data_IF_094149365191
#
_entry.id   IF_094149365191
#
_cell.length_a   1.000
_cell.length_b   1.000
_cell.length_c   1.000
_cell.angle_alpha   90.00
_cell.angle_beta   90.00
_cell.angle_gamma   90.00
#
_symmetry.space_group_name_H-M   'P 1'
#
loop_
_entity.id
_entity.type
_entity.pdbx_description
1 polymer ?
#
# COMPACT_ATOMS: atom_id res chain seq x y z
N UNK A 1 24.67 -11.45 -28.34
CA UNK A 1 23.26 -12.04 -27.62
C UNK A 1 22.28 -11.35 -26.99
N UNK A 2 21.19 -10.59 -27.70
CA UNK A 2 20.37 -10.19 -27.21
C UNK A 2 19.71 -10.70 -26.02
N UNK A 3 19.59 -10.31 -25.09
CA UNK A 3 18.81 -11.46 -23.91
C UNK A 3 17.00 -11.03 -24.27
N UNK A 4 16.41 -12.07 -24.41
CA UNK A 4 14.85 -12.11 -24.29
C UNK A 4 14.45 -11.17 -23.00
N UNK A 5 14.93 -11.10 -22.10
CA UNK A 5 13.97 -11.53 -20.56
C UNK A 5 13.68 -9.64 -20.65
N UNK A 6 14.84 -9.04 -21.49
CA UNK A 6 14.27 -7.59 -20.75
C UNK A 6 12.66 -6.62 -21.65
N UNK A 7 12.07 -7.98 -22.37
CA UNK A 7 10.65 -7.32 -22.95
C UNK A 7 9.88 -7.45 -22.12
N UNK A 8 10.02 -8.59 -21.46
CA UNK A 8 8.59 -8.81 -20.13
C UNK A 8 8.87 -7.77 -19.08
N UNK A 9 10.31 -7.56 -18.62
CA UNK A 9 10.08 -6.46 -17.82
C UNK A 9 9.85 -4.79 -18.10
N UNK A 10 10.05 -4.49 -19.23
CA UNK A 10 9.75 -3.73 -19.56
C UNK A 10 8.14 -3.30 -19.89
N UNK A 11 7.49 -4.45 -19.99
CA UNK A 11 5.94 -4.40 -20.48
C UNK A 11 5.65 -4.25 -19.18
N UNK A 12 6.06 -4.93 -17.68
CA UNK A 12 5.25 -5.11 -16.65
C UNK A 12 5.96 -3.65 -16.20
N UNK A 13 6.38 -2.97 -16.07
CA UNK A 13 7.04 -1.94 -15.60
C UNK A 13 5.98 -0.35 -16.53
N UNK A 14 6.18 -0.60 -17.78
CA UNK A 14 5.06 0.35 -18.09
C UNK A 14 3.76 -0.08 -18.02
N UNK A 15 3.32 -0.96 -17.84
CA UNK A 15 1.65 -1.44 -17.19
C UNK A 15 1.57 -0.74 -15.43
N UNK A 16 2.86 -0.98 -14.91
CA UNK A 16 3.00 -0.82 -13.77
C UNK A 16 2.62 1.21 -13.57
N UNK A 17 3.58 2.01 -13.88
CA UNK A 17 3.56 3.03 -14.15
C UNK A 17 2.03 3.87 -14.69
N UNK A 18 1.34 2.98 -15.79
CA UNK A 18 0.11 3.46 -16.10
C UNK A 18 -0.68 3.31 -14.85
N UNK A 19 -1.03 2.24 -14.28
CA UNK A 19 -1.81 1.87 -13.33
C UNK A 19 -1.00 3.06 -12.06
N UNK A 20 -0.20 3.24 -11.72
CA UNK A 20 0.54 4.61 -10.77
C UNK A 20 -0.33 5.85 -11.07
N UNK A 21 -0.43 6.10 -12.02
CA UNK A 21 -1.31 7.39 -12.74
C UNK A 21 -2.37 7.51 -12.83
N UNK A 22 -3.09 6.23 -12.03
CA UNK A 22 -4.33 6.27 -12.15
C UNK A 22 -5.58 7.40 -10.62
N UNK A 23 -6.43 7.97 -11.04
CA UNK A 23 -6.98 8.89 -10.07
C UNK A 23 -7.14 8.19 -8.61
N UNK A 24 -6.85 8.84 -7.75
CA UNK A 24 -7.31 8.08 -6.77
C UNK A 24 -8.91 7.45 -6.65
N UNK A 25 -10.13 8.25 -6.97
CA UNK A 25 -11.03 7.52 -7.01
C UNK A 25 -11.07 5.99 -7.70
N UNK A 26 -10.27 5.79 -9.00
CA UNK A 26 -10.14 4.67 -10.10
C UNK A 26 -9.48 3.85 -9.14
N UNK A 27 -8.11 4.29 -8.20
CA UNK A 27 -7.73 3.33 -8.04
C UNK A 27 -7.98 2.56 -6.50
N UNK A 28 -9.52 3.35 -5.84
CA UNK A 28 -10.18 2.75 -4.74
C UNK A 28 -11.22 1.66 -5.53
N UNK A 29 -11.78 2.41 -6.41
CA UNK A 29 -12.91 1.34 -7.07
C UNK A 29 -12.30 0.19 -7.59
N UNK A 30 -10.75 0.15 -7.97
CA UNK A 30 -10.45 -1.08 -8.93
C UNK A 30 -9.69 -1.92 -8.07
N UNK A 31 -9.06 -1.23 -6.63
CA UNK A 31 -8.15 -2.10 -5.84
C UNK A 31 -9.27 -2.75 -4.93
N UNK A 32 -10.61 -2.06 -4.55
CA UNK A 32 -11.70 -2.88 -4.40
C UNK A 32 -12.29 -3.90 -5.01
N UNK A 33 -12.80 -4.05 -6.16
CA UNK A 33 -12.95 -4.66 -7.43
C UNK A 33 -11.80 -6.23 -7.34
N UNK A 34 -10.79 -5.93 -7.60
CA UNK A 34 -9.92 -6.68 -7.07
C UNK A 34 -9.60 -7.71 -5.59
N UNK A 35 -10.20 -6.95 -4.84
CA UNK A 35 -9.97 -6.98 -3.56
C UNK A 35 -11.38 -8.20 -3.91
N UNK A 36 -12.22 -8.22 -4.32
CA UNK A 36 -13.42 -9.13 -4.45
C UNK A 36 -12.89 -10.50 -5.06
N UNK A 37 -12.53 -9.64 -5.98
CA UNK A 37 -12.08 -10.99 -6.99
C UNK A 37 -11.04 -11.81 -7.30
N UNK A 38 -10.47 -11.26 -6.23
CA UNK A 38 -9.12 -12.52 -5.95
C UNK A 38 -9.48 -13.28 -4.48
N UNK A 39 -10.87 -13.11 -3.75
CA UNK A 39 -10.91 -14.07 -2.65
C UNK A 39 -10.99 -15.48 -2.75
N UNK A 40 -11.40 -15.99 -4.21
CA UNK A 40 -11.45 -17.96 -4.52
C UNK A 40 -9.75 -17.83 -4.21
N UNK A 41 -8.95 -17.33 -5.00
CA UNK A 41 -7.62 -17.45 -5.33
C UNK A 41 -6.59 -17.26 -3.56
N UNK A 42 -7.30 -16.73 -3.05
CA UNK A 42 -6.28 -16.53 -1.54
C UNK A 42 -6.74 -16.89 -0.83
N UNK A 43 -7.71 -18.29 -0.55
CA UNK A 43 -8.62 -18.93 0.03
C UNK A 43 -7.70 -19.38 1.83
N UNK A 44 -6.49 -19.68 1.40
CA UNK A 44 -5.49 -19.97 2.38
C UNK A 44 -5.03 -18.58 3.65
N UNK A 45 -5.09 -17.54 2.66
CA UNK A 45 -4.24 -16.61 3.40
C UNK A 45 -5.38 -15.83 4.01
N UNK A 46 -6.91 -15.87 3.09
CA UNK A 46 -8.00 -15.26 4.30
C UNK A 46 -8.28 -16.26 5.85
N UNK A 47 -8.24 -17.52 5.39
CA UNK A 47 -7.97 -18.66 6.37
C UNK A 47 -7.27 -17.88 7.73
N UNK A 48 -6.09 -17.86 7.48
CA UNK A 48 -5.35 -17.25 8.83
C UNK A 48 -5.56 -16.21 8.95
N UNK A 49 -5.86 -14.94 8.36
CA UNK A 49 -6.60 -13.69 8.57
C UNK A 49 -8.05 -13.82 9.16
N UNK A 50 -8.68 -15.09 9.28
CA UNK A 50 -9.78 -15.24 10.29
C UNK A 50 -9.43 -15.69 11.62
N UNK A 51 -8.41 -16.57 11.45
CA UNK A 51 -7.97 -17.29 13.11
C UNK A 51 -7.31 -15.67 13.69
N UNK A 52 -6.54 -15.07 12.60
CA UNK A 52 -6.07 -13.99 13.62
C UNK A 52 -6.85 -13.01 14.33
N UNK A 53 -7.80 -12.97 13.46
CA UNK A 53 -9.25 -11.89 14.26
C UNK A 53 -9.58 -12.28 14.81
N UNK A 54 -10.03 -14.06 14.78
CA UNK A 54 -10.89 -14.38 15.96
C UNK A 54 -9.92 -14.20 17.31
N UNK A 55 -9.08 -14.35 17.36
CA UNK A 55 -7.53 -14.41 18.33
C UNK A 55 -7.44 -12.89 18.98
N UNK A 56 -7.30 -11.67 18.31
CA UNK A 56 -7.07 -10.74 18.66
C UNK A 56 -8.40 -10.00 18.92
N UNK A 57 -9.62 -10.32 18.13
CA UNK A 57 -11.28 -9.53 18.13
C UNK A 57 -11.90 -10.90 19.07
N UNK A 58 -11.67 -10.89 20.07
CA UNK A 58 -12.07 -12.45 20.36
C UNK A 58 -13.65 -12.09 21.28
N UNK A 59 -13.50 -10.52 21.69
CA UNK A 59 -14.90 -9.96 22.05
C UNK A 59 -16.21 -9.48 21.20
N UNK A 60 -15.61 -9.28 20.18
CA UNK A 60 -16.47 -9.36 18.95
C UNK A 60 -17.10 -10.38 18.30
N UNK A 61 -18.17 -10.00 17.71
CA UNK A 61 -19.45 -10.99 17.05
C UNK A 61 -18.88 -11.61 15.77
N UNK A 62 -19.22 -13.17 15.74
CA UNK A 62 -18.61 -13.77 13.84
C UNK A 62 -18.88 -12.92 12.99
N UNK A 63 -19.95 -11.87 13.08
CA UNK A 63 -20.54 -10.79 12.05
C UNK A 63 -19.23 -9.90 11.42
N UNK A 64 -19.21 -9.26 12.85
CA UNK A 64 -18.33 -8.27 12.98
C UNK A 64 -17.12 -8.27 11.99
N UNK A 65 -16.03 -10.12 13.08
CA UNK A 65 -15.31 -10.28 12.57
C UNK A 65 -14.76 -10.68 11.38
N UNK A 66 -16.11 -10.79 10.31
CA UNK A 66 -15.80 -11.54 9.06
C UNK A 66 -16.39 -9.93 8.16
N UNK A 67 -16.63 -8.84 8.56
CA UNK A 67 -16.48 -7.98 8.43
C UNK A 67 -15.51 -7.14 8.23
N UNK A 68 -14.74 -7.00 9.41
CA UNK A 68 -13.38 -6.55 9.33
C UNK A 68 -12.22 -7.62 8.41
N UNK A 69 -12.68 -8.74 8.19
CA UNK A 69 -12.24 -9.45 7.15
C UNK A 69 -12.16 -9.16 5.57
N UNK A 70 -13.19 -8.83 5.21
CA UNK A 70 -13.93 -7.95 4.28
C UNK A 70 -13.24 -6.92 3.85
N UNK A 71 -13.35 -6.39 4.80
CA UNK A 71 -12.67 -4.86 4.47
C UNK A 71 -11.13 -4.59 5.06
N UNK A 72 -10.30 -5.96 5.03
CA UNK A 72 -9.46 -6.49 5.31
C UNK A 72 -9.07 -6.70 3.54
N UNK A 73 -9.58 -7.57 3.58
CA UNK A 73 -8.95 -7.81 2.28
C UNK A 73 -9.27 -7.14 0.72
N UNK A 74 -10.43 -5.80 0.88
CA UNK A 74 -10.02 -4.49 -0.09
C UNK A 74 -9.08 -3.88 0.19
N UNK A 75 -8.54 -3.58 1.53
CA UNK A 75 -7.87 -2.58 2.05
C UNK A 75 -6.58 -3.24 0.94
N UNK A 76 -5.96 -4.45 1.46
CA UNK A 76 -4.73 -5.04 1.14
C UNK A 76 -4.79 -4.80 -0.37
N UNK A 77 -5.78 -5.47 -1.46
CA UNK A 77 -5.89 -4.71 -2.49
C UNK A 77 -5.90 -3.65 -3.18
N UNK A 78 -5.88 -2.62 -2.23
CA UNK A 78 -5.82 -1.26 -3.03
C UNK A 78 -4.33 -0.74 -2.54
N UNK A 79 -4.17 -1.48 -1.51
CA UNK A 79 -2.47 -1.09 -0.60
C UNK A 79 -1.51 -1.49 -2.14
N UNK A 80 -2.11 -2.79 -2.66
CA UNK A 80 -0.60 -3.41 -3.67
C UNK A 80 -1.15 -2.36 -5.00
N UNK A 81 -2.04 -1.71 -4.96
CA UNK A 81 -2.37 -0.42 -6.07
C UNK A 81 -1.17 0.67 -5.44
N UNK A 82 -1.75 1.18 -4.50
CA UNK A 82 -0.62 2.04 -4.10
C UNK A 82 0.51 2.04 -3.46
N UNK A 83 1.01 0.84 -3.34
CA UNK A 83 2.84 0.25 -3.72
C UNK A 83 3.49 0.83 -4.99
N UNK A 84 2.33 0.26 -6.21
CA UNK A 84 3.09 0.77 -7.41
C UNK A 84 2.92 2.31 -7.89
N UNK A 85 1.99 3.23 -7.00
CA UNK A 85 1.88 4.67 -6.67
C UNK A 85 3.28 4.91 -6.58
N UNK A 86 3.78 4.38 -5.11
CA UNK A 86 4.69 4.75 -4.47
C UNK A 86 6.32 4.35 -5.05
N UNK A 87 6.26 3.53 -5.92
CA UNK A 87 7.29 3.23 -6.95
C UNK A 87 7.74 3.34 -8.21
N UNK A 88 6.14 4.29 -9.08
CA UNK A 88 6.35 4.47 -10.61
C UNK A 88 5.45 5.52 -10.48
N UNK A 89 4.58 6.30 -9.72
CA UNK A 89 3.68 7.67 -10.11
C UNK A 89 5.19 8.64 -9.98
N UNK A 90 4.48 9.43 -10.61
CA UNK A 90 5.23 10.86 -10.71
C UNK A 90 4.81 12.05 -9.65
N UNK A 91 5.71 12.44 -8.92
CA UNK A 91 5.59 13.49 -7.90
C UNK A 91 4.34 14.43 -7.63
N UNK A 92 3.98 14.86 -9.12
CA UNK A 92 3.37 15.88 -9.12
C UNK A 92 1.46 14.88 -8.92
N UNK A 93 1.45 13.77 -8.96
CA UNK A 93 0.31 12.83 -9.28
C UNK A 93 -0.20 12.77 -7.19
N UNK A 94 0.75 12.53 -7.19
CA UNK A 94 1.33 12.47 -5.24
C UNK A 94 0.17 13.56 -4.99
N UNK A 95 0.58 14.98 -5.30
CA UNK A 95 0.85 16.15 -4.83
C UNK A 95 -0.74 16.59 -4.25
N UNK A 96 -0.96 16.63 -2.91
CA UNK A 96 -2.25 16.32 -2.21
C UNK A 96 -3.31 15.38 -1.88
N UNK A 97 -2.51 14.70 -2.06
CA UNK A 97 -3.17 13.05 -1.23
C UNK A 97 -2.87 12.69 0.19
N UNK A 98 -1.99 13.73 0.74
CA UNK A 98 -1.50 13.71 2.30
C UNK A 98 -0.73 14.52 2.61
N UNK A 99 -1.12 15.18 3.86
CA UNK A 99 -0.11 16.11 4.71
C UNK A 99 0.67 15.62 5.66
N UNK A 100 1.89 15.72 5.86
CA UNK A 100 3.35 15.27 6.79
C UNK A 100 2.73 16.33 7.82
N UNK A 101 2.77 15.61 8.58
CA UNK A 101 2.45 16.58 10.27
C UNK A 101 4.06 16.28 10.43
N UNK A 102 5.09 17.21 11.41
CA UNK A 102 5.85 16.90 12.26
C UNK A 102 6.92 17.09 11.17
N UNK A 103 7.31 17.33 10.11
CA UNK A 103 8.71 17.38 9.17
C UNK A 103 9.79 18.21 9.97
N UNK A 104 9.17 19.13 10.52
CA UNK A 104 10.19 19.84 11.15
C UNK A 104 11.44 19.36 12.21
N UNK A 105 10.67 18.90 13.09
CA UNK A 105 11.23 17.61 13.91
C UNK A 105 12.22 16.85 13.25
N UNK A 106 11.92 16.48 12.06
CA UNK A 106 12.70 15.18 11.38
C UNK A 106 14.14 16.51 10.46
N UNK A 107 13.58 17.37 10.14
CA UNK A 107 14.69 18.30 9.43
C UNK A 107 15.73 19.00 10.90
N UNK A 108 15.62 19.32 12.07
CA UNK A 108 16.15 19.59 13.46
C UNK A 108 16.94 18.11 13.30
N UNK A 109 16.46 17.18 13.78
CA UNK A 109 17.11 15.88 14.01
C UNK A 109 18.35 15.28 12.91
N UNK A 110 18.28 15.98 11.81
CA UNK A 110 19.04 15.53 10.09
C UNK A 110 20.26 16.84 10.35
N UNK A 111 19.70 17.59 11.17
CA UNK A 111 20.56 19.36 11.10
C UNK A 111 21.82 18.78 12.12
N UNK A 112 21.72 17.80 13.02
CA UNK A 112 23.01 17.70 13.93
C UNK A 112 23.94 16.44 13.52
N UNK A 113 23.75 15.64 11.85
CA UNK A 113 24.89 15.45 11.53
C UNK A 113 24.80 14.11 11.78
N UNK A 114 24.38 13.47 13.06
CA UNK A 114 24.16 12.51 13.28
C UNK A 114 23.47 10.73 12.58
N UNK A 115 23.01 11.23 11.77
CA UNK A 115 21.93 10.28 11.18
C UNK A 115 20.38 10.28 11.88
N UNK A 116 19.42 10.11 11.38
CA UNK A 116 18.31 9.63 11.98
C UNK A 116 17.55 8.35 11.07
N UNK A 117 17.17 7.74 12.42
CA UNK A 117 16.85 6.85 12.12
C UNK A 117 14.86 6.54 12.49
N UNK A 118 14.28 6.23 11.40
CA UNK A 118 12.54 6.41 11.22
C UNK A 118 12.24 4.67 12.11
N UNK A 119 11.62 5.06 13.29
CA UNK A 119 10.42 3.90 13.57
C UNK A 119 9.09 3.92 12.67
N UNK A 120 8.74 3.04 11.82
CA UNK A 120 7.29 3.03 11.93
C UNK A 120 6.54 1.34 12.28
N UNK A 121 5.76 1.38 12.47
CA UNK A 121 4.89 0.42 12.40
C UNK A 121 4.65 -0.57 10.91
N UNK A 122 4.52 -1.78 10.94
CA UNK A 122 4.06 -2.56 9.57
C UNK A 122 2.88 -2.08 8.59
N UNK A 123 2.31 -0.92 8.27
CA UNK A 123 1.43 -0.56 7.88
C UNK A 123 1.02 -0.80 6.45
N UNK A 124 -0.26 -0.83 6.09
CA UNK A 124 -0.68 -1.52 4.95
C UNK A 124 -0.09 -0.27 3.52
N UNK A 125 0.03 0.95 4.19
CA UNK A 125 0.80 2.05 3.13
C UNK A 125 2.24 3.08 3.65
N UNK A 126 2.65 1.88 4.57
CA UNK A 126 4.20 2.45 5.07
C UNK A 126 5.13 2.64 3.51
N UNK A 127 5.08 1.99 2.32
CA UNK A 127 5.99 2.60 1.18
C UNK A 127 5.38 4.18 0.83
N UNK A 128 4.29 4.36 0.61
CA UNK A 128 3.39 5.75 0.21
C UNK A 128 3.51 6.68 1.36
N UNK A 129 3.26 6.44 2.47
CA UNK A 129 4.11 6.91 3.78
C UNK A 129 5.21 7.58 3.71
N UNK A 130 6.69 7.16 3.37
CA UNK A 130 7.51 6.73 3.35
C UNK A 130 7.95 7.51 2.10
N UNK A 131 7.45 7.49 0.63
CA UNK A 131 7.61 8.31 -0.34
C UNK A 131 7.38 9.84 -0.20
N UNK A 132 6.06 10.43 0.77
CA UNK A 132 5.54 11.45 0.97
C UNK A 132 6.22 12.25 2.17
N UNK A 133 7.09 11.72 3.04
CA UNK A 133 7.77 11.91 3.92
C UNK A 133 9.66 12.73 3.09
N UNK A 134 9.81 11.71 2.13
CA UNK A 134 10.56 12.03 1.23
C UNK A 134 10.96 13.08 0.42
N UNK A 135 9.04 13.04 0.05
CA UNK A 135 9.10 14.16 -1.04
C UNK A 135 8.75 15.75 -0.25
N UNK A 136 8.38 15.74 0.97
CA UNK A 136 8.43 16.85 1.71
C UNK A 136 9.85 17.57 2.33
#
# INVERSE_FOLDING_TARGET
MSTPRCFGWRAIGAAAAVLARLPQRATLALGTALGVLLRPLLRRRWHVARVNLALCFAAESAVEREQRLRDHQRSLAVALLELLRAWFAPSPTLAGLADVEGLQSLRDAAAKGQGVLLLTGHLMHTELATRFVAEA
#
